data_IF_410613800321
#
_entry.id   IF_410613800321
#
_cell.length_a   1.000
_cell.length_b   1.000
_cell.length_c   1.000
_cell.angle_alpha   90.00
_cell.angle_beta   90.00
_cell.angle_gamma   90.00
#
_symmetry.space_group_name_H-M   'P 1'
#
loop_
_entity.id
_entity.type
_entity.pdbx_description
1 polymer ?
#
# COMPACT_ATOMS: atom_id res chain seq x y z
N UNK A 1 22.26 -3.76 11.29
CA UNK A 1 21.94 -2.94 9.95
C UNK A 1 20.28 -2.94 10.52
N UNK A 2 19.38 -2.00 10.35
CA UNK A 2 17.90 -2.02 10.88
C UNK A 2 17.20 -3.40 10.01
N UNK A 3 17.00 -3.92 10.59
CA UNK A 3 15.87 -5.10 9.64
C UNK A 3 14.70 -4.56 9.26
N UNK A 4 13.80 -3.53 9.63
CA UNK A 4 12.77 -2.16 8.80
C UNK A 4 13.00 -1.50 7.91
N UNK A 5 12.57 -1.23 6.99
CA UNK A 5 12.47 -0.11 5.87
C UNK A 5 12.97 1.84 7.00
N UNK A 6 14.06 2.23 5.91
CA UNK A 6 13.85 3.77 6.49
C UNK A 6 13.06 4.34 5.95
N UNK A 7 12.28 5.06 6.89
CA UNK A 7 11.20 5.88 6.38
C UNK A 7 10.98 7.07 6.37
N UNK A 8 10.11 8.07 5.69
CA UNK A 8 10.16 9.65 5.38
C UNK A 8 9.90 9.96 6.54
N UNK A 9 10.28 9.92 7.54
CA UNK A 9 9.02 10.56 8.88
C UNK A 9 8.89 11.58 8.45
N UNK A 10 9.27 12.82 8.30
CA UNK A 10 8.98 14.24 7.98
C UNK A 10 7.72 14.53 6.89
N UNK A 11 7.74 13.36 5.74
CA UNK A 11 6.83 13.06 4.83
C UNK A 11 5.61 12.70 5.75
N UNK A 12 5.48 11.73 6.16
CA UNK A 12 4.38 10.79 7.24
C UNK A 12 3.72 11.83 8.28
N UNK A 13 4.97 12.85 8.73
CA UNK A 13 4.73 13.54 10.21
C UNK A 13 3.28 14.53 9.61
N UNK A 14 4.09 15.54 8.69
CA UNK A 14 3.59 16.46 7.58
C UNK A 14 2.35 16.16 7.17
N UNK A 15 2.08 14.78 6.56
CA UNK A 15 0.87 13.98 6.75
C UNK A 15 0.08 13.67 7.44
N UNK A 16 -0.13 13.80 8.53
CA UNK A 16 -1.14 13.28 9.64
C UNK A 16 -1.26 11.39 9.46
N UNK A 17 0.41 11.09 9.05
CA UNK A 17 0.36 9.52 8.81
C UNK A 17 0.77 9.21 10.55
N UNK A 18 0.17 7.87 10.86
CA UNK A 18 1.03 7.25 11.89
C UNK A 18 1.18 5.88 12.43
N UNK A 19 2.04 5.28 12.77
CA UNK A 19 2.07 3.73 12.61
C UNK A 19 1.27 3.38 13.22
N UNK A 20 0.08 2.14 12.41
CA UNK A 20 -0.84 1.30 13.06
C UNK A 20 -0.17 -0.14 13.54
N UNK A 21 0.88 -0.65 12.68
CA UNK A 21 1.69 -1.83 12.37
C UNK A 21 2.90 -1.96 12.11
N UNK A 22 3.86 -2.58 12.84
CA UNK A 22 5.13 -3.16 12.71
C UNK A 22 5.36 -4.93 13.43
N UNK A 23 5.73 -5.72 12.66
CA UNK A 23 6.09 -7.16 12.65
C UNK A 23 7.01 -7.16 10.97
N UNK A 24 7.60 -8.33 12.31
CA UNK A 24 8.15 -9.82 10.87
C UNK A 24 7.70 -10.64 10.95
N UNK A 25 7.71 -11.21 9.50
CA UNK A 25 6.95 -12.71 9.19
C UNK A 25 7.83 -12.98 8.17
N UNK A 26 8.21 -14.56 8.34
CA UNK A 26 7.86 -15.29 7.11
C UNK A 26 7.47 -15.03 5.78
N UNK A 27 7.81 -14.14 4.47
CA UNK A 27 6.44 -14.05 3.81
C UNK A 27 6.62 -15.18 2.67
N UNK A 28 7.70 -16.44 2.37
CA UNK A 28 7.98 -17.41 1.73
C UNK A 28 9.00 -18.11 2.10
N UNK A 29 8.39 -19.14 2.19
CA UNK A 29 10.04 -20.33 1.83
C UNK A 29 9.39 -21.34 1.18
N UNK A 30 10.83 -21.64 0.14
CA UNK A 30 10.86 -22.42 -1.06
C UNK A 30 12.34 -22.82 -0.77
N UNK A 31 12.51 -24.11 -1.02
CA UNK A 31 13.35 -25.11 -0.84
C UNK A 31 15.05 -24.48 -1.42
N UNK A 32 15.06 -23.27 -2.07
CA UNK A 32 15.80 -22.82 -2.49
C UNK A 32 15.93 -21.43 -1.95
N UNK A 33 15.43 -20.46 -1.06
CA UNK A 33 15.26 -19.41 -0.54
C UNK A 33 14.49 -18.67 0.30
N UNK A 34 14.53 -18.81 1.44
CA UNK A 34 13.33 -18.23 2.54
C UNK A 34 13.39 -16.82 2.48
N UNK A 35 12.28 -15.49 2.37
CA UNK A 35 12.21 -14.28 2.31
C UNK A 35 11.36 -14.27 3.71
N UNK A 36 12.16 -13.20 4.54
CA UNK A 36 11.85 -12.57 5.98
C UNK A 36 11.13 -11.10 5.36
N UNK A 37 9.97 -11.00 6.14
CA UNK A 37 9.73 -9.69 5.85
C UNK A 37 9.09 -9.02 7.34
N UNK A 38 10.10 -7.69 6.72
CA UNK A 38 10.26 -6.88 8.04
C UNK A 38 8.97 -5.56 7.62
N UNK A 39 7.80 -5.42 8.11
CA UNK A 39 6.52 -4.73 7.72
C UNK A 39 6.40 -3.69 8.49
N UNK A 40 6.16 -2.51 8.11
CA UNK A 40 5.47 -1.07 8.81
C UNK A 40 4.44 -0.62 8.24
N UNK A 41 2.59 -0.78 8.64
CA UNK A 41 1.78 0.13 8.16
C UNK A 41 1.52 1.04 8.59
N UNK A 42 1.68 2.63 7.82
CA UNK A 42 0.82 3.55 8.58
C UNK A 42 -0.62 3.64 8.00
N UNK A 43 -1.36 4.51 8.55
CA UNK A 43 -2.41 4.91 8.62
C UNK A 43 -2.93 6.42 8.71
N UNK A 44 -3.69 7.42 8.00
CA UNK A 44 -4.16 8.50 8.01
C UNK A 44 -5.15 9.08 8.76
N UNK A 45 -4.42 9.31 10.21
CA UNK A 45 -5.37 9.37 11.31
C UNK A 45 -6.41 10.84 11.03
N UNK A 46 -5.85 11.37 9.71
CA UNK A 46 -6.57 13.14 9.91
C UNK A 46 -7.88 12.54 9.46
N UNK A 47 -7.72 11.87 8.45
CA UNK A 47 -8.34 11.57 7.06
C UNK A 47 -9.52 10.92 7.92
N UNK A 48 -9.60 9.62 8.97
CA UNK A 48 -9.98 8.96 9.71
C UNK A 48 -11.24 9.93 10.52
N UNK A 49 -9.92 10.61 11.40
CA UNK A 49 -10.89 11.30 12.28
C UNK A 49 -12.40 12.49 11.64
N UNK A 50 -11.91 13.32 10.77
CA UNK A 50 -12.64 13.46 10.16
C UNK A 50 -14.08 12.61 9.39
N UNK A 51 -13.84 12.01 8.82
CA UNK A 51 -14.46 10.80 8.50
C UNK A 51 -15.82 9.90 9.64
N UNK A 52 -14.57 9.97 10.56
CA UNK A 52 -15.18 9.74 12.19
C UNK A 52 -16.92 10.87 12.24
N UNK A 53 -16.24 12.07 12.67
CA UNK A 53 -16.65 12.90 12.97
C UNK A 53 -18.04 13.08 12.13
N UNK A 54 -18.16 13.10 10.44
CA UNK A 54 -19.03 13.69 9.84
C UNK A 54 -19.96 12.34 9.36
N UNK A 55 -19.41 11.55 9.88
CA UNK A 55 -20.46 9.82 9.62
C UNK A 55 -20.22 9.02 10.38
N UNK A 56 -19.96 9.28 11.53
CA UNK A 56 -20.00 7.90 12.91
C UNK A 56 -19.09 6.71 12.15
N UNK A 57 -18.38 6.85 11.36
CA UNK A 57 -17.34 5.83 10.54
C UNK A 57 -15.78 5.65 10.70
N UNK A 58 -15.78 5.21 11.70
CA UNK A 58 -14.45 4.49 12.12
C UNK A 58 -13.61 3.66 11.52
N UNK A 59 -12.68 3.90 10.35
CA UNK A 59 -11.95 3.16 9.56
C UNK A 59 -11.19 3.22 8.86
N UNK A 60 -10.00 2.05 8.63
CA UNK A 60 -8.73 2.39 7.81
C UNK A 60 -8.82 2.66 6.03
N UNK A 61 -9.57 4.31 6.03
CA UNK A 61 -9.54 4.56 5.18
C UNK A 61 -8.74 4.43 3.42
N UNK A 62 -7.87 4.60 3.93
CA UNK A 62 -6.05 5.11 3.31
C UNK A 62 -4.80 5.04 4.42
N UNK A 63 -3.78 3.82 3.43
CA UNK A 63 -2.79 2.90 4.14
C UNK A 63 -1.85 3.46 3.66
N UNK A 64 -0.73 3.18 4.20
CA UNK A 64 1.04 3.18 3.46
C UNK A 64 1.55 2.18 3.95
N UNK A 65 2.29 1.42 3.11
CA UNK A 65 2.96 -0.03 3.61
C UNK A 65 4.58 -0.03 3.60
N UNK A 66 5.48 -0.54 3.66
CA UNK A 66 7.11 -0.28 3.84
C UNK A 66 7.13 -1.53 4.26
N UNK A 67 8.16 -2.41 3.51
CA UNK A 67 8.79 -3.79 3.97
C UNK A 67 9.93 -4.28 3.34
N UNK A 68 10.99 -4.47 3.90
CA UNK A 68 12.63 -4.98 4.24
C UNK A 68 12.05 -6.31 3.86
N UNK A 69 12.09 -7.18 2.54
CA UNK A 69 12.34 -8.31 1.96
C UNK A 69 13.90 -9.03 2.01
N UNK A 70 14.52 -9.40 3.32
CA UNK A 70 15.43 -10.14 3.44
C UNK A 70 15.79 -11.87 3.00
N UNK A 71 16.61 -12.36 1.92
CA UNK A 71 16.62 -13.60 1.63
C UNK A 71 17.61 -14.26 2.63
N UNK A 72 17.23 -15.86 2.69
CA UNK A 72 18.47 -16.97 3.08
C UNK A 72 18.10 -17.67 2.73
N UNK A 73 19.62 -18.26 2.17
CA UNK A 73 20.75 -17.51 2.08
C UNK A 73 20.75 -16.04 1.63
N UNK A 74 21.28 -15.38 2.00
CA UNK A 74 21.64 -13.95 1.23
C UNK A 74 21.63 -14.26 -0.28
N UNK A 75 21.45 -13.27 -0.72
CA UNK A 75 21.62 -13.22 -2.60
C UNK A 75 21.69 -11.82 -2.89
N UNK A 76 22.59 -11.59 -3.73
CA UNK A 76 22.69 -10.11 -4.81
C UNK A 76 21.23 -9.77 -5.55
N UNK A 77 20.58 -9.05 -5.54
CA UNK A 77 19.84 -8.72 -6.59
C UNK A 77 20.56 -9.14 -7.84
N UNK A 78 19.30 -9.58 -8.93
CA UNK A 78 19.69 -9.88 -10.16
C UNK A 78 18.20 -9.80 -10.93
N UNK A 79 18.01 -9.53 -12.29
CA UNK A 79 17.00 -8.73 -13.12
C UNK A 79 16.12 -10.68 -13.00
N UNK A 80 16.85 -11.77 -12.74
CA UNK A 80 15.42 -12.81 -13.03
C UNK A 80 14.88 -13.02 -11.47
N UNK A 81 16.04 -12.92 -10.29
CA UNK A 81 15.16 -12.69 -8.92
C UNK A 81 14.57 -11.86 -8.83
N UNK A 82 14.95 -10.54 -9.06
CA UNK A 82 14.29 -9.30 -8.65
C UNK A 82 12.48 -9.63 -9.44
N UNK A 83 12.47 -10.13 -10.85
CA UNK A 83 11.21 -10.91 -11.15
C UNK A 83 10.32 -11.60 -9.97
N UNK A 84 10.92 -12.69 -9.65
CA UNK A 84 10.96 -13.74 -9.19
C UNK A 84 9.96 -12.86 -7.67
N UNK A 85 10.63 -12.30 -6.90
CA UNK A 85 10.48 -11.63 -5.93
C UNK A 85 9.32 -10.51 -5.99
N UNK A 86 9.06 -10.11 -6.87
CA UNK A 86 8.16 -8.67 -7.05
C UNK A 86 6.85 -10.06 -7.27
N UNK A 87 7.26 -10.76 -8.03
CA UNK A 87 5.61 -11.64 -8.25
C UNK A 87 5.16 -12.10 -7.44
N UNK A 88 6.11 -12.36 -5.96
CA UNK A 88 5.75 -12.86 -5.28
C UNK A 88 5.04 -11.98 -3.83
N UNK A 89 5.45 -11.17 -3.73
CA UNK A 89 5.58 -9.85 -2.96
C UNK A 89 4.10 -9.22 -3.95
N UNK A 90 3.65 -8.92 -5.06
CA UNK A 90 2.63 -8.36 -5.80
C UNK A 90 1.59 -9.81 -5.00
N UNK A 91 1.56 -10.78 -5.17
CA UNK A 91 0.77 -11.46 -4.56
C UNK A 91 0.51 -11.74 -3.37
N UNK A 92 1.09 -11.52 -2.25
CA UNK A 92 1.20 -11.11 -1.01
C UNK A 92 0.49 -10.71 -0.64
N UNK A 93 0.99 -9.36 -1.63
CA UNK A 93 -0.01 -7.91 -1.58
C UNK A 93 -1.33 -7.92 -1.25
N UNK A 94 -1.97 -8.54 -2.86
CA UNK A 94 -3.33 -8.77 -3.41
C UNK A 94 -4.06 -9.40 -2.33
N UNK A 95 -3.81 -10.84 -1.96
CA UNK A 95 -3.76 -11.56 -0.62
C UNK A 95 -4.23 -10.61 0.56
N UNK A 96 -3.04 -10.08 0.92
CA UNK A 96 -3.30 -8.49 1.98
C UNK A 96 -4.56 -8.03 1.83
N UNK A 97 -4.94 -7.63 0.93
CA UNK A 97 -5.80 -6.78 0.17
C UNK A 97 -7.78 -7.51 0.81
N UNK A 98 -7.35 -8.81 -0.09
CA UNK A 98 -8.48 -9.43 0.17
C UNK A 98 -9.11 -9.46 1.87
N UNK A 99 -8.12 -9.66 2.24
CA UNK A 99 -8.05 -10.52 4.05
C UNK A 99 -8.50 -9.10 4.52
N UNK A 100 -8.26 -7.93 4.00
CA UNK A 100 -8.26 -6.77 4.72
C UNK A 100 -9.87 -6.09 4.33
N UNK A 101 -10.85 -6.39 3.72
CA UNK A 101 -12.09 -6.54 3.34
C UNK A 101 -12.26 -6.07 1.97
N UNK A 102 -11.00 -5.61 1.12
CA UNK A 102 -11.62 -5.17 -0.29
C UNK A 102 -12.09 -6.67 -0.97
N UNK A 103 -13.14 -6.31 -1.86
CA UNK A 103 -13.37 -7.16 -2.50
C UNK A 103 -12.99 -7.06 -3.99
N UNK A 104 -13.12 -7.80 -4.54
CA UNK A 104 -12.99 -8.06 -5.80
C UNK A 104 -11.63 -6.92 -6.85
N UNK A 105 -10.56 -7.52 -5.88
CA UNK A 105 -9.43 -6.97 -6.49
C UNK A 105 -8.77 -7.34 -7.39
N UNK A 106 -9.03 -6.83 -8.70
CA UNK A 106 -8.44 -6.84 -10.35
C UNK A 106 -6.86 -5.85 -10.08
N UNK A 107 -6.20 -6.23 -10.95
CA UNK A 107 -4.99 -5.65 -11.79
C UNK A 107 -5.58 -4.60 -12.40
N UNK A 108 -4.88 -3.50 -12.27
CA UNK A 108 -5.14 -2.49 -13.22
C UNK A 108 -3.99 -2.07 -14.23
N UNK A 109 -3.41 -3.10 -15.47
CA UNK A 109 -2.79 -2.93 -15.88
C UNK A 109 -2.11 -1.66 -16.84
N UNK A 110 -3.28 -0.51 -17.31
CA UNK A 110 -3.45 0.30 -17.93
C UNK A 110 -3.08 1.50 -17.20
N UNK A 111 -3.66 1.41 -16.06
CA UNK A 111 -3.16 2.68 -15.16
C UNK A 111 -1.38 2.41 -14.36
N UNK A 112 -0.93 1.15 -14.26
CA UNK A 112 0.41 0.93 -14.11
C UNK A 112 1.04 1.46 -14.88
N UNK A 113 1.30 1.76 -16.40
CA UNK A 113 1.85 2.36 -17.15
C UNK A 113 1.92 3.92 -16.66
N UNK A 114 0.93 4.85 -16.50
CA UNK A 114 0.61 5.71 -16.14
C UNK A 114 1.62 6.46 -14.88
N UNK A 115 1.53 5.54 -14.21
CA UNK A 115 1.80 5.57 -12.41
C UNK A 115 3.04 5.54 -12.62
N UNK A 116 3.94 4.65 -13.68
CA UNK A 116 5.38 4.57 -13.53
C UNK A 116 6.03 5.38 -13.82
N UNK A 117 5.93 6.36 -14.30
CA UNK A 117 6.41 7.64 -14.56
C UNK A 117 6.73 8.47 -12.96
N UNK A 118 5.92 8.17 -12.12
CA UNK A 118 6.11 9.13 -11.20
C UNK A 118 7.17 7.92 -9.83
N UNK A 119 7.60 7.07 -10.45
CA UNK A 119 8.26 6.15 -9.52
C UNK A 119 9.63 5.84 -10.42
N UNK A 120 10.86 5.39 -9.51
CA UNK A 120 11.96 5.05 -10.35
C UNK A 120 11.78 3.45 -11.58
N UNK A 121 12.04 4.11 -12.73
CA UNK A 121 11.76 2.62 -14.04
C UNK A 121 12.13 1.11 -13.93
N UNK A 122 13.35 1.17 -13.01
CA UNK A 122 13.74 0.01 -12.41
C UNK A 122 12.61 -0.70 -11.20
N UNK A 123 12.26 0.24 -10.61
CA UNK A 123 10.89 -0.41 -9.83
C UNK A 123 9.51 -1.48 -10.76
N UNK A 124 9.74 -2.31 -9.69
CA UNK A 124 8.70 -3.13 -10.10
C UNK A 124 7.24 -2.76 -9.70
N UNK A 125 6.71 -1.96 -10.59
CA UNK A 125 5.03 -1.55 -10.19
C UNK A 125 3.98 -2.69 -10.27
N UNK A 126 3.16 -2.48 -9.29
CA UNK A 126 1.59 -2.95 -9.66
C UNK A 126 0.73 -2.09 -9.43
N UNK A 127 -0.54 -1.93 -10.00
CA UNK A 127 -1.62 -1.27 -9.83
C UNK A 127 -2.75 -1.99 -9.88
N UNK A 128 -3.54 -1.96 -8.86
CA UNK A 128 -5.04 -2.22 -8.75
C UNK A 128 -6.17 -1.37 -8.74
N UNK A 129 -7.23 -1.85 -8.67
CA UNK A 129 -8.56 -1.75 -7.81
C UNK A 129 -9.44 -2.43 -7.66
N UNK A 130 -10.14 -1.71 -6.41
CA UNK A 130 -10.79 -2.90 -5.88
C UNK A 130 -12.43 -2.30 -5.12
N UNK A 131 -13.27 -2.47 -4.67
CA UNK A 131 -14.05 -2.15 -3.75
C UNK A 131 -14.36 -2.82 -2.47
N UNK A 132 -13.66 -1.35 -1.51
CA UNK A 132 -13.66 -1.56 -0.42
C UNK A 132 -14.88 -2.07 0.28
N UNK A 133 -15.29 -2.36 1.59
CA UNK A 133 -16.50 -2.03 2.14
C UNK A 133 -16.65 -1.63 3.48
N UNK A 134 -17.01 -0.87 3.77
CA UNK A 134 -16.61 -0.14 4.85
C UNK A 134 -17.89 0.49 6.00
N UNK A 135 -18.35 -0.57 6.68
CA UNK A 135 -19.54 -0.51 7.32
C UNK A 135 -21.10 -0.29 6.47
N UNK A 136 -21.30 -0.82 5.03
CA UNK A 136 -21.94 -0.26 4.18
C UNK A 136 -21.94 0.98 3.80
N UNK A 137 -20.62 1.11 3.68
CA UNK A 137 -20.35 1.92 2.50
C UNK A 137 -19.56 1.25 2.05
N UNK A 138 -19.74 1.44 0.12
CA UNK A 138 -18.93 0.77 -0.53
C UNK A 138 -17.85 2.05 -1.13
N UNK A 139 -16.76 1.94 -1.60
CA UNK A 139 -15.95 2.71 -2.12
C UNK A 139 -14.94 1.88 -2.83
N UNK A 140 -14.84 2.62 -4.27
CA UNK A 140 -14.02 2.28 -5.30
C UNK A 140 -12.05 2.74 -4.20
N UNK A 141 -11.37 1.99 -4.34
CA UNK A 141 -10.32 2.21 -3.97
C UNK A 141 -9.19 1.78 -5.28
N UNK A 142 -8.02 2.56 -5.16
CA UNK A 142 -6.68 2.61 -6.16
C UNK A 142 -5.71 1.95 -4.82
N UNK A 143 -4.74 0.92 -5.22
CA UNK A 143 -3.82 0.82 -4.87
C UNK A 143 -2.10 0.44 -5.93
N UNK A 144 -1.65 0.47 -4.91
CA UNK A 144 -0.20 0.40 -5.65
C UNK A 144 0.71 -0.55 -5.12
N UNK A 145 1.71 -1.17 -5.56
CA UNK A 145 2.70 -2.11 -5.19
C UNK A 145 3.91 -1.87 -5.91
N UNK A 146 5.52 -1.14 -5.13
CA UNK A 146 6.47 -1.18 -6.05
C UNK A 146 7.62 -2.43 -5.46
N UNK A 147 8.61 -2.90 -5.95
CA UNK A 147 9.37 -3.72 -5.08
C UNK A 147 10.83 -3.62 -6.17
N UNK A 148 11.28 -2.52 -5.09
CA UNK A 148 12.57 -2.19 -5.98
C UNK A 148 14.29 -2.75 -4.88
N UNK A 149 15.26 -3.57 -5.51
CA UNK A 149 16.63 -3.88 -5.26
C UNK A 149 16.65 -2.79 -4.06
N UNK A 150 17.28 -3.49 -2.71
CA UNK A 150 17.81 -2.82 -1.77
C UNK A 150 19.17 -3.18 -0.86
N UNK A 151 20.41 -2.85 -1.04
CA UNK A 151 21.74 -3.80 -1.17
C UNK A 151 21.30 -5.30 -1.17
N UNK A 152 21.38 -5.64 -0.39
CA UNK A 152 21.86 -7.81 -0.17
C UNK A 152 20.26 -7.89 -0.34
N UNK A 153 18.87 -6.92 -0.03
CA UNK A 153 17.75 -7.01 0.00
C UNK A 153 16.43 -6.90 -1.12
N UNK A 154 15.17 -6.66 -0.91
CA UNK A 154 14.48 -6.27 -1.66
C UNK A 154 13.58 -4.99 -0.56
N UNK A 155 13.37 -4.12 -0.98
CA UNK A 155 11.91 -3.10 -0.46
C UNK A 155 10.55 -3.09 -1.59
N UNK A 156 9.69 -3.49 -0.72
CA UNK A 156 8.38 -3.44 -1.23
C UNK A 156 7.74 -1.95 -0.21
N UNK A 157 7.21 -1.27 -1.16
CA UNK A 157 6.24 -0.24 -0.63
C UNK A 157 5.04 0.07 -1.64
N UNK A 158 3.82 0.29 -0.85
CA UNK A 158 2.64 0.20 -1.32
C UNK A 158 1.76 1.04 -0.43
N UNK A 159 0.68 1.19 -0.82
CA UNK A 159 -0.49 1.79 0.11
C UNK A 159 -1.90 1.12 -1.00
N UNK A 160 -3.05 1.82 -0.52
CA UNK A 160 -4.37 2.16 -0.76
C UNK A 160 -5.21 3.33 -0.81
N UNK A 161 -5.61 3.68 -0.92
CA UNK A 161 -6.68 5.12 -0.94
C UNK A 161 -7.68 4.77 -1.82
N UNK A 162 -9.40 5.53 -1.22
CA UNK A 162 -10.35 5.39 -1.98
C UNK A 162 -10.87 6.85 -2.88
N UNK A 163 -11.33 6.14 -3.97
CA UNK A 163 -11.29 7.45 -5.22
C UNK A 163 -12.82 7.95 -5.25
N UNK A 164 -13.48 7.07 -5.38
CA UNK A 164 -15.16 7.40 -4.94
C UNK A 164 -15.98 6.67 -4.24
N UNK A 165 -17.13 7.36 -3.51
CA UNK A 165 -18.00 6.21 -3.06
C UNK A 165 -19.16 5.20 -4.48
N UNK A 166 -19.71 4.32 -4.14
CA UNK A 166 -20.43 3.90 -4.63
C UNK A 166 -22.28 3.11 -4.40
N UNK A 167 -21.55 2.73 -2.99
CA UNK A 167 -22.53 2.64 -1.89
C UNK A 167 -22.70 2.71 -0.55
N UNK A 168 -24.05 3.51 -0.12
CA UNK A 168 -24.04 4.30 0.96
C UNK A 168 -24.87 4.01 1.95
N UNK A 169 -25.10 4.01 2.84
CA UNK A 169 -26.99 3.90 3.92
C UNK A 169 -27.84 5.25 3.51
N UNK A 170 -27.10 6.54 3.20
CA UNK A 170 -28.02 7.50 2.91
C UNK A 170 -27.38 8.27 2.41
N UNK A 171 -28.23 9.59 1.23
CA UNK A 171 -27.40 10.43 0.47
C UNK A 171 -26.33 11.22 1.55
N UNK A 172 -27.00 11.65 2.97
CA UNK A 172 -26.17 12.49 4.16
C UNK A 172 -24.33 12.07 3.97
N UNK A 173 -24.94 10.37 4.09
CA UNK A 173 -23.24 9.88 4.12
C UNK A 173 -22.73 9.83 3.12
N UNK A 174 -22.99 9.44 1.87
CA UNK A 174 -22.62 9.16 0.53
C UNK A 174 -21.62 11.36 0.03
N UNK A 175 -22.44 12.26 0.73
CA UNK A 175 -22.17 13.47 0.35
C UNK A 175 -20.70 13.77 1.05
N UNK A 176 -21.10 13.63 2.36
CA UNK A 176 -19.98 13.58 3.79
C UNK A 176 -19.07 12.75 3.24
N UNK A 177 -18.93 11.74 2.87
CA UNK A 177 -17.59 11.01 2.35
C UNK A 177 -16.87 11.67 1.40
N UNK A 178 -17.91 11.71 0.58
CA UNK A 178 -17.33 11.95 -0.85
C UNK A 178 -16.77 13.33 -0.74
N UNK A 179 -17.00 14.32 0.13
CA UNK A 179 -16.73 15.86 0.45
C UNK A 179 -15.12 15.27 0.65
N UNK A 180 -14.45 14.17 2.20
CA UNK A 180 -13.34 14.36 2.35
C UNK A 180 -12.31 13.45 1.12
N UNK A 181 -13.14 12.96 -0.13
CA UNK A 181 -12.12 12.20 -0.97
C UNK A 181 -11.39 13.46 -1.34
N UNK A 182 -10.42 12.88 -1.98
CA UNK A 182 -9.27 13.93 -2.52
C UNK A 182 -7.95 13.07 -3.16
N UNK A 183 -8.60 12.32 -4.23
CA UNK A 183 -8.43 10.73 -4.83
C UNK A 183 -6.92 11.65 -5.90
N UNK A 184 -6.76 12.50 -5.93
CA UNK A 184 -5.88 13.46 -6.78
C UNK A 184 -4.34 13.37 -5.77
N UNK A 185 -5.21 14.37 -4.69
CA UNK A 185 -3.78 14.43 -3.62
C UNK A 185 -3.47 13.32 -2.72
N UNK A 186 -4.50 12.13 -2.38
CA UNK A 186 -4.14 10.93 -2.00
C UNK A 186 -2.98 10.32 -3.02
N UNK A 187 -3.28 9.96 -4.04
CA UNK A 187 -2.31 9.75 -4.92
C UNK A 187 -0.63 10.23 -4.66
N UNK A 188 -0.41 11.32 -4.76
CA UNK A 188 0.66 12.35 -4.79
C UNK A 188 1.13 12.27 -3.15
N UNK A 189 0.31 12.32 -2.34
CA UNK A 189 0.95 11.80 -0.95
C UNK A 189 1.55 10.12 -0.99
N UNK A 190 0.86 9.37 -1.56
CA UNK A 190 1.30 7.97 -1.32
C UNK A 190 2.36 7.86 -2.20
N UNK A 191 2.53 8.53 -3.87
CA UNK A 191 3.86 8.16 -4.68
C UNK A 191 4.79 8.93 -4.28
N UNK A 192 5.01 10.06 -3.09
CA UNK A 192 6.10 10.73 -2.31
C UNK A 192 6.58 9.75 -1.23
N UNK A 193 5.76 9.32 -0.86
CA UNK A 193 5.62 7.98 0.69
C UNK A 193 7.12 7.01 0.04
N UNK A 194 6.38 6.34 -1.26
CA UNK A 194 6.87 5.21 -1.76
C UNK A 194 8.02 5.66 -2.58
N UNK A 195 8.52 6.97 -3.08
CA UNK A 195 9.78 7.52 -3.23
C UNK A 195 10.96 7.60 -2.42
N UNK A 196 10.26 8.10 -1.02
CA UNK A 196 11.15 8.57 -0.11
C UNK A 196 11.52 7.26 0.69
N UNK A 197 11.08 6.37 0.59
CA UNK A 197 11.37 5.15 1.50
C UNK A 197 12.46 4.39 0.75
N UNK A 198 13.33 3.87 1.98
CA UNK A 198 14.67 3.47 1.44
C UNK A 198 15.04 1.78 1.95
#
# INVERSE_FOLDING_TARGET
MSVFPTLPTATLDAGGWRERERRETRAFDAKVVTVDAATVVYEDVDLRERLREATGLDRLWRFFVASRLTLTPSATPSPPLTRIIANRAHAGFADTLGERGFDGVRRAPDATADASESLDPADRLAGYEALCRLDGVGVRAREWAAVRPADDAYLLVGGAYPTAVREAPDAATADAVTAALDPERFREDLFALMRDTA
#
